data_IF_113418663208
#
_entry.id   IF_113418663208
#
_cell.length_a   1.000
_cell.length_b   1.000
_cell.length_c   1.000
_cell.angle_alpha   90.00
_cell.angle_beta   90.00
_cell.angle_gamma   90.00
#
_symmetry.space_group_name_H-M   'P 1'
#
loop_
_entity.id
_entity.type
_entity.pdbx_description
1 polymer ?
#
# COMPACT_ATOMS: atom_id res chain seq x y z
N UNK A 1 -12.99 -43.93 -52.49
CA UNK A 1 -13.47 -42.41 -52.68
C UNK A 1 -13.57 -42.15 -51.84
N UNK A 2 -12.88 -40.56 -51.46
CA UNK A 2 -13.34 -39.63 -50.63
C UNK A 2 -12.83 -39.56 -48.89
N UNK A 3 -11.64 -38.98 -48.72
CA UNK A 3 -11.43 -38.99 -47.55
C UNK A 3 -12.07 -37.93 -46.78
N UNK A 4 -12.28 -37.74 -45.33
CA UNK A 4 -12.72 -37.04 -44.56
C UNK A 4 -11.81 -36.68 -43.03
N UNK A 5 -10.96 -35.62 -43.20
CA UNK A 5 -10.37 -35.09 -42.19
C UNK A 5 -10.68 -35.05 -41.12
N UNK A 6 -10.39 -35.31 -40.04
CA UNK A 6 -10.58 -35.47 -38.70
C UNK A 6 -9.79 -34.15 -38.32
N UNK A 7 -10.13 -33.31 -37.80
CA UNK A 7 -9.78 -31.95 -37.58
C UNK A 7 -9.83 -32.10 -35.48
N UNK A 8 -8.82 -32.37 -35.01
CA UNK A 8 -8.77 -32.63 -33.76
C UNK A 8 -7.90 -30.80 -33.02
N UNK A 9 -9.23 -30.54 -32.39
CA UNK A 9 -9.08 -29.26 -31.94
C UNK A 9 -8.00 -29.00 -30.31
N UNK A 10 -6.95 -28.77 -30.90
CA UNK A 10 -6.00 -28.87 -29.38
C UNK A 10 -6.44 -27.58 -28.30
N UNK A 11 -7.07 -28.06 -27.65
CA UNK A 11 -7.49 -26.61 -26.85
C UNK A 11 -6.61 -26.30 -25.99
N UNK A 12 -5.61 -25.71 -25.97
CA UNK A 12 -4.06 -25.03 -25.07
C UNK A 12 -4.67 -24.63 -23.71
N UNK A 13 -4.89 -25.35 -22.84
CA UNK A 13 -4.74 -24.89 -21.17
C UNK A 13 -3.69 -24.18 -20.66
N UNK A 14 -3.94 -22.76 -21.03
CA UNK A 14 -2.74 -21.44 -20.93
C UNK A 14 -3.59 -20.68 -20.00
N UNK A 15 -3.58 -21.45 -18.64
CA UNK A 15 -3.97 -20.38 -17.72
C UNK A 15 -3.05 -20.54 -16.55
N UNK A 16 -2.78 -19.29 -15.77
CA UNK A 16 -2.29 -18.98 -14.48
C UNK A 16 -0.63 -19.34 -14.11
N UNK A 17 0.12 -18.03 -14.85
CA UNK A 17 1.31 -18.38 -14.28
C UNK A 17 1.94 -16.61 -14.00
N UNK A 18 0.63 -15.66 -13.85
CA UNK A 18 0.80 -13.99 -14.58
C UNK A 18 0.52 -13.13 -12.89
N UNK A 19 0.06 -13.83 -11.56
CA UNK A 19 0.42 -12.48 -10.79
C UNK A 19 1.28 -12.54 -9.74
N UNK A 20 2.61 -13.21 -9.65
CA UNK A 20 4.06 -13.61 -9.22
C UNK A 20 4.67 -12.91 -9.71
N UNK A 21 4.74 -12.71 -10.93
CA UNK A 21 6.13 -11.77 -12.10
C UNK A 21 5.40 -10.42 -11.93
N UNK A 22 4.14 -9.85 -11.86
CA UNK A 22 4.03 -8.68 -11.37
C UNK A 22 4.40 -7.69 -10.89
N UNK A 23 4.78 -8.36 -9.31
CA UNK A 23 5.14 -7.39 -8.48
C UNK A 23 6.40 -7.84 -8.27
N UNK A 24 7.28 -8.15 -8.74
CA UNK A 24 8.94 -7.96 -8.82
C UNK A 24 8.93 -7.04 -9.86
N UNK A 25 8.38 -6.78 -10.97
CA UNK A 25 8.80 -5.50 -11.83
C UNK A 25 8.40 -4.07 -11.46
N UNK A 26 7.59 -3.72 -9.53
CA UNK A 26 7.68 -2.44 -9.34
C UNK A 26 8.83 -1.92 -9.01
N UNK A 27 9.47 -1.51 -9.65
CA UNK A 27 10.62 -0.47 -9.47
C UNK A 27 11.05 0.21 -7.60
N UNK A 28 11.37 -0.38 -6.94
CA UNK A 28 11.44 0.15 -5.24
C UNK A 28 10.35 -0.39 -4.65
N UNK A 29 10.04 -1.30 -4.93
CA UNK A 29 9.15 -2.53 -3.93
C UNK A 29 10.07 -4.11 -3.94
N UNK A 30 9.94 -4.01 -2.54
CA UNK A 30 10.70 -4.95 -1.88
C UNK A 30 9.97 -5.89 -0.27
N UNK A 31 9.03 -5.83 -0.71
CA UNK A 31 8.54 -6.37 0.15
C UNK A 31 8.66 -8.05 0.11
N UNK A 32 9.30 -8.83 1.29
CA UNK A 32 9.87 -10.15 1.39
C UNK A 32 11.26 -10.47 0.91
N UNK A 33 11.98 -9.43 0.45
CA UNK A 33 13.24 -9.39 -0.27
C UNK A 33 14.11 -9.44 0.89
N UNK A 34 15.62 -9.99 0.76
CA UNK A 34 16.65 -10.02 2.08
C UNK A 34 17.61 -8.49 2.66
N UNK A 35 16.84 -7.83 1.28
CA UNK A 35 17.53 -6.52 1.69
C UNK A 35 16.76 -5.50 2.01
N UNK A 36 15.87 -5.83 2.66
CA UNK A 36 14.69 -5.04 3.54
C UNK A 36 15.19 -5.65 5.27
N UNK A 37 15.28 -4.20 5.88
CA UNK A 37 15.83 -4.64 7.33
C UNK A 37 14.98 -4.94 8.25
N UNK A 38 15.30 -5.89 9.09
CA UNK A 38 14.44 -6.60 10.25
C UNK A 38 14.13 -4.98 11.27
N UNK A 39 12.36 -5.20 11.38
CA UNK A 39 12.27 -4.18 12.12
C UNK A 39 12.43 -4.10 13.82
N UNK A 40 12.78 -2.96 13.94
CA UNK A 40 12.60 -2.74 15.88
C UNK A 40 11.48 -3.32 16.51
N UNK A 41 10.53 -3.99 16.15
CA UNK A 41 9.35 -4.27 16.47
C UNK A 41 9.22 -5.54 16.61
N UNK A 42 8.77 -5.78 17.25
CA UNK A 42 7.99 -8.02 17.17
C UNK A 42 6.72 -8.13 16.44
N UNK A 43 6.30 -9.31 16.19
CA UNK A 43 5.18 -9.99 16.32
C UNK A 43 4.36 -9.61 17.30
N UNK A 44 4.93 -10.01 18.67
CA UNK A 44 3.99 -9.61 19.90
C UNK A 44 3.61 -7.89 20.04
N UNK A 45 4.11 -7.23 19.76
CA UNK A 45 4.13 -5.85 19.66
C UNK A 45 2.78 -5.58 18.76
N UNK A 46 3.06 -6.15 17.76
CA UNK A 46 2.05 -5.73 16.63
C UNK A 46 0.71 -6.51 17.17
N UNK A 47 0.58 -7.94 17.73
CA UNK A 47 -0.42 -8.11 18.42
C UNK A 47 -1.30 -7.44 19.52
N UNK A 48 0.03 -6.60 20.14
CA UNK A 48 -0.82 -5.57 21.79
C UNK A 48 -1.49 -4.54 20.54
N UNK A 49 -0.75 -3.95 19.15
CA UNK A 49 -1.28 -3.02 19.09
C UNK A 49 -2.90 -3.46 18.09
N UNK A 50 -3.00 -4.33 17.67
CA UNK A 50 -3.73 -4.92 16.97
C UNK A 50 -5.02 -4.75 18.20
N UNK A 51 -4.74 -5.47 19.39
CA UNK A 51 -5.81 -5.33 20.64
C UNK A 51 -6.07 -3.87 20.72
N UNK A 52 -4.98 -3.31 20.64
CA UNK A 52 -5.32 -1.50 21.38
C UNK A 52 -6.59 -0.94 20.72
N UNK A 53 -6.14 -1.65 19.16
CA UNK A 53 -7.71 -0.70 17.94
C UNK A 53 -8.49 -1.49 17.78
N UNK A 54 -8.75 -2.71 18.44
CA UNK A 54 -9.61 -3.49 18.61
C UNK A 54 -9.97 -4.20 17.08
N UNK A 55 -8.89 -4.59 16.76
CA UNK A 55 -8.77 -5.21 14.95
C UNK A 55 -8.79 -6.80 15.63
N UNK A 56 -9.22 -7.55 14.98
CA UNK A 56 -9.98 -8.78 15.05
C UNK A 56 -9.42 -9.77 13.86
N UNK A 57 -9.51 -11.02 13.97
CA UNK A 57 -9.56 -11.87 12.58
C UNK A 57 -10.69 -11.25 12.16
N UNK A 58 -11.97 -11.23 12.41
CA UNK A 58 -13.48 -10.65 11.34
C UNK A 58 -12.60 -9.37 10.78
N UNK A 59 -11.88 -8.44 11.20
CA UNK A 59 -11.45 -7.27 10.30
C UNK A 59 -10.15 -7.43 9.26
N UNK A 60 -9.67 -8.65 9.60
CA UNK A 60 -8.47 -9.20 8.60
C UNK A 60 -8.94 -10.30 7.51
N UNK A 61 -10.73 -10.61 8.12
CA UNK A 61 -11.19 -11.62 6.60
C UNK A 61 -12.22 -10.14 5.79
N UNK A 62 -12.41 -9.12 6.54
CA UNK A 62 -13.07 -7.84 5.44
C UNK A 62 -11.81 -7.32 4.61
N UNK A 63 -10.86 -7.39 5.43
CA UNK A 63 -9.68 -6.25 4.34
C UNK A 63 -9.95 -7.61 3.20
N UNK A 64 -9.59 -8.91 2.84
CA UNK A 64 -9.74 -10.05 1.92
C UNK A 64 -10.46 -9.91 1.36
N UNK A 65 -12.00 -9.48 1.96
CA UNK A 65 -13.00 -9.34 0.66
C UNK A 65 -13.13 -7.77 -0.01
N UNK A 66 -12.28 -7.15 0.73
CA UNK A 66 -12.15 -5.61 0.21
C UNK A 66 -11.56 -5.53 -1.28
N UNK A 67 -10.64 -6.34 -1.43
CA UNK A 67 -9.35 -6.93 -2.22
C UNK A 67 -10.11 -6.86 -3.48
N UNK A 68 -11.16 -7.91 -3.65
CA UNK A 68 -12.14 -8.49 -4.86
C UNK A 68 -12.68 -7.20 -5.27
N UNK A 69 -12.90 -5.95 -4.36
CA UNK A 69 -13.49 -4.99 -4.77
C UNK A 69 -12.87 -3.74 -5.22
N UNK A 70 -11.44 -4.05 -4.34
CA UNK A 70 -10.58 -2.82 -4.60
C UNK A 70 -9.59 -3.30 -5.85
N UNK A 71 -9.54 -4.02 -6.37
CA UNK A 71 -8.13 -4.44 -7.37
C UNK A 71 -8.61 -3.57 -8.58
N UNK A 72 -10.33 -3.91 -9.54
CA UNK A 72 -10.32 -3.73 -10.64
C UNK A 72 -10.67 -2.09 -10.32
N UNK A 73 -10.54 -1.60 -9.50
CA UNK A 73 -11.01 0.31 -9.36
C UNK A 73 -9.16 0.71 -8.77
N UNK A 74 -8.32 -0.01 -8.75
CA UNK A 74 -7.45 0.56 -7.90
C UNK A 74 -6.78 1.69 -8.54
N UNK A 75 -6.52 2.05 -9.90
CA UNK A 75 -6.27 3.15 -10.83
C UNK A 75 -6.91 4.39 -10.26
N UNK A 76 -8.45 4.02 -10.66
CA UNK A 76 -9.08 5.48 -10.03
C UNK A 76 -9.00 5.76 -8.68
N UNK A 77 -8.92 4.79 -7.75
CA UNK A 77 -8.74 5.14 -6.57
C UNK A 77 -7.23 6.04 -6.36
N UNK A 78 -6.25 5.38 -6.94
CA UNK A 78 -5.11 6.41 -6.97
C UNK A 78 -5.34 7.98 -7.60
N UNK A 79 -5.85 7.66 -8.76
CA UNK A 79 -6.54 9.05 -9.28
C UNK A 79 -7.15 10.33 -8.60
N UNK A 80 -7.64 9.46 -7.83
CA UNK A 80 -8.70 10.67 -6.37
C UNK A 80 -7.69 10.71 -5.15
N UNK A 81 -6.67 10.17 -4.99
CA UNK A 81 -5.53 10.71 -4.04
C UNK A 81 -4.85 11.45 -4.24
N UNK A 82 -4.16 11.29 -5.83
CA UNK A 82 -3.07 11.89 -6.11
C UNK A 82 -3.73 13.19 -6.41
N UNK A 83 -4.96 13.33 -7.19
CA UNK A 83 -5.71 14.82 -7.31
C UNK A 83 -5.94 15.41 -6.12
N UNK A 84 -6.11 14.79 -4.42
CA UNK A 84 -6.38 15.56 -3.56
C UNK A 84 -4.62 16.20 -3.14
N UNK A 85 -4.08 15.43 -3.47
CA UNK A 85 -2.75 15.68 -3.46
C UNK A 85 -2.29 16.87 -4.10
N UNK A 86 -2.68 16.82 -5.75
CA UNK A 86 -2.41 18.11 -6.62
C UNK A 86 -2.95 19.13 -5.73
N UNK A 87 -4.24 18.96 -5.84
CA UNK A 87 -4.93 20.57 -5.10
C UNK A 87 -4.23 21.07 -3.72
N UNK A 88 -3.63 20.41 -3.11
CA UNK A 88 -2.71 20.57 -1.58
C UNK A 88 -1.25 20.94 -1.88
N UNK A 89 -0.59 22.21 -1.98
CA UNK A 89 0.48 22.78 -2.30
C UNK A 89 1.12 22.17 -1.27
N UNK A 90 0.95 21.99 0.05
CA UNK A 90 2.28 21.72 1.33
C UNK A 90 1.89 19.96 1.39
N UNK A 91 0.90 19.20 0.30
CA UNK A 91 1.67 18.29 0.16
C UNK A 91 2.54 17.58 -1.12
N UNK A 92 1.72 18.58 -2.23
CA UNK A 92 2.57 18.38 -3.11
C UNK A 92 3.98 18.73 -3.03
N UNK A 93 4.58 19.39 -2.67
CA UNK A 93 5.54 20.24 -1.63
C UNK A 93 6.67 18.77 -1.50
N UNK A 94 6.25 17.56 -1.25
CA UNK A 94 7.06 16.69 -0.68
C UNK A 94 7.51 15.73 -2.39
N UNK A 95 6.83 16.02 -3.43
CA UNK A 95 6.66 15.25 -4.35
C UNK A 95 7.49 16.13 -5.69
N UNK A 96 7.89 17.26 -5.12
CA UNK A 96 9.02 18.59 -6.19
C UNK A 96 10.45 18.60 -6.16
N UNK A 97 11.17 18.76 -7.30
CA UNK A 97 12.60 19.32 -7.32
C UNK A 97 12.95 20.23 -6.75
N UNK A 98 14.24 19.37 -5.80
CA UNK A 98 14.64 20.52 -4.75
C UNK A 98 15.29 22.05 -5.62
N UNK A 99 15.42 21.56 -7.06
CA UNK A 99 16.57 22.16 -7.80
C UNK A 99 15.05 24.01 -8.55
N UNK A 100 13.94 23.14 -8.71
CA UNK A 100 13.30 24.48 -9.29
C UNK A 100 11.70 24.29 -8.85
N UNK A 101 11.82 23.36 -7.95
CA UNK A 101 10.18 23.59 -7.44
C UNK A 101 8.84 22.43 -7.95
N UNK A 102 9.36 22.10 -9.27
CA UNK A 102 8.61 21.45 -10.14
C UNK A 102 8.55 19.83 -9.80
N UNK A 103 6.79 19.55 -9.74
CA UNK A 103 6.86 18.17 -9.36
C UNK A 103 7.79 17.25 -10.39
N UNK A 104 8.24 16.46 -9.95
CA UNK A 104 9.00 15.01 -10.39
C UNK A 104 8.02 14.19 -11.05
N UNK A 105 7.52 13.64 -11.96
CA UNK A 105 6.78 13.16 -12.96
C UNK A 105 7.02 12.05 -12.62
N UNK A 106 8.13 10.98 -12.74
CA UNK A 106 9.02 9.98 -13.31
C UNK A 106 8.82 9.44 -11.34
N UNK A 107 9.41 10.13 -10.20
CA UNK A 107 9.30 9.66 -9.03
C UNK A 107 7.56 9.72 -8.74
N UNK A 108 6.39 10.20 -9.20
CA UNK A 108 5.52 10.17 -8.67
C UNK A 108 5.34 9.11 -9.27
N UNK A 109 5.08 8.66 -10.52
CA UNK A 109 5.07 7.30 -11.27
C UNK A 109 5.33 5.88 -10.45
N UNK A 110 6.64 6.12 -10.03
CA UNK A 110 6.71 4.59 -9.67
C UNK A 110 6.51 4.76 -7.83
N UNK A 111 6.24 5.81 -6.91
CA UNK A 111 5.76 5.95 -6.22
C UNK A 111 4.20 5.69 -6.35
N UNK A 112 3.25 6.05 -6.72
CA UNK A 112 2.10 5.57 -7.25
C UNK A 112 2.02 3.86 -7.66
N UNK A 113 2.72 3.37 -8.22
CA UNK A 113 2.81 2.12 -8.81
C UNK A 113 3.29 1.19 -6.96
N UNK A 114 3.69 1.52 -6.29
CA UNK A 114 4.02 1.32 -5.01
C UNK A 114 3.08 1.47 -3.97
N UNK A 115 2.15 2.67 -4.02
CA UNK A 115 1.08 3.23 -3.39
C UNK A 115 -0.28 1.86 -4.05
N UNK A 116 -0.17 1.29 -5.17
CA UNK A 116 -1.50 0.39 -5.95
C UNK A 116 -1.02 -0.84 -5.32
N UNK A 117 0.31 -1.30 -4.92
CA UNK A 117 0.63 -2.62 -4.37
C UNK A 117 0.25 -2.36 -3.08
N UNK A 118 0.35 -1.84 -2.09
CA UNK A 118 -0.01 -1.11 -0.62
C UNK A 118 -1.19 -1.13 -0.68
N UNK A 119 -2.33 -1.16 -1.43
CA UNK A 119 -3.38 -1.15 -0.98
C UNK A 119 -4.29 -2.61 -1.54
N UNK A 120 -2.95 -3.64 -2.05
CA UNK A 120 -3.19 -4.84 -2.56
C UNK A 120 -2.90 -5.60 -0.82
N UNK A 121 -1.17 -5.20 -0.37
CA UNK A 121 -0.71 -5.46 0.43
C UNK A 121 -1.90 -5.69 1.56
N UNK A 122 -2.19 -4.59 1.81
CA UNK A 122 -3.30 -4.09 2.96
C UNK A 122 -4.27 -4.87 2.97
N UNK A 123 -5.23 -5.26 1.99
CA UNK A 123 -6.37 -6.33 1.36
C UNK A 123 -5.58 -7.45 1.72
N UNK A 124 -4.78 -8.19 1.70
CA UNK A 124 -4.23 -8.90 1.96
C UNK A 124 -4.15 -9.53 3.19
N UNK A 125 -3.85 -8.85 4.25
CA UNK A 125 -3.62 -8.58 5.47
C UNK A 125 -3.19 -9.83 5.97
N UNK A 126 -1.54 -10.41 5.54
CA UNK A 126 -0.75 -11.03 5.89
C UNK A 126 0.55 -10.62 6.90
N UNK A 127 0.01 -10.74 8.24
CA UNK A 127 0.34 -9.69 9.27
C UNK A 127 1.50 -10.79 10.23
N UNK A 128 2.80 -11.36 8.70
CA UNK A 128 3.65 -11.79 9.30
C UNK A 128 5.22 -10.97 9.40
N UNK A 129 6.40 -11.47 9.71
CA UNK A 129 7.74 -11.05 9.56
C UNK A 129 7.59 -10.00 8.60
N UNK A 130 7.26 -10.90 7.52
CA UNK A 130 7.75 -9.70 6.19
C UNK A 130 6.78 -8.85 5.72
N UNK A 131 5.63 -8.78 6.28
CA UNK A 131 4.90 -7.74 5.85
C UNK A 131 5.28 -6.57 7.47
N UNK A 132 5.78 -7.07 8.30
CA UNK A 132 6.32 -6.27 9.53
C UNK A 132 7.46 -5.73 9.33
N UNK A 133 8.45 -6.41 8.72
CA UNK A 133 9.69 -5.55 8.30
C UNK A 133 8.98 -4.27 7.13
N UNK A 134 8.82 -5.22 6.01
CA UNK A 134 8.59 -3.67 4.85
C UNK A 134 7.42 -2.54 5.76
N UNK A 135 6.70 -2.58 6.80
CA UNK A 135 6.19 -1.88 7.39
C UNK A 135 7.45 -0.90 7.73
N UNK A 136 8.12 -1.34 8.53
CA UNK A 136 9.12 -0.74 9.01
C UNK A 136 10.09 0.13 7.44
N UNK A 137 10.57 -0.68 6.58
CA UNK A 137 10.67 -0.57 5.65
C UNK A 137 10.22 1.41 4.93
N UNK A 138 9.15 1.07 4.68
CA UNK A 138 8.00 2.23 4.32
C UNK A 138 8.16 3.37 5.54
N UNK A 139 8.35 2.95 6.58
CA UNK A 139 8.45 4.34 7.73
C UNK A 139 9.62 5.02 7.13
N UNK A 140 10.89 4.07 7.41
CA UNK A 140 12.19 4.68 6.55
C UNK A 140 12.31 5.73 5.28
N UNK A 141 11.74 4.97 4.57
CA UNK A 141 11.20 6.05 2.99
C UNK A 141 10.70 6.98 3.46
N UNK A 142 10.24 7.40 4.39
CA UNK A 142 9.09 8.85 4.60
C UNK A 142 10.26 9.86 5.07
N UNK A 143 11.30 9.23 5.84
CA UNK A 143 12.18 10.26 6.67
C UNK A 143 13.95 10.16 6.19
N UNK A 144 14.51 11.51 5.92
CA UNK A 144 16.15 11.75 5.98
C UNK A 144 16.74 10.69 6.50
N UNK A 145 16.34 10.26 7.49
CA UNK A 145 17.47 9.94 8.71
C UNK A 145 17.63 8.18 8.01
N UNK A 146 16.48 7.88 6.87
CA UNK A 146 16.17 6.61 6.66
C UNK A 146 16.57 6.62 4.91
N UNK A 147 15.90 6.34 4.01
CA UNK A 147 15.36 6.34 2.73
C UNK A 147 14.81 7.07 2.18
N UNK A 148 14.23 8.13 2.35
CA UNK A 148 13.28 8.91 1.61
C UNK A 148 14.58 9.47 0.40
N UNK A 149 13.78 9.19 -0.79
CA UNK A 149 14.48 9.53 -2.12
C UNK A 149 15.89 8.68 -2.41
N UNK A 150 16.39 7.59 -1.11
CA UNK A 150 17.14 6.93 -1.83
C UNK A 150 17.12 5.65 -2.37
N UNK A 151 15.65 4.85 -2.18
CA UNK A 151 15.39 3.82 -3.41
C UNK A 151 14.75 4.35 -4.93
N UNK A 152 14.57 5.64 -4.70
CA UNK A 152 14.54 6.07 -6.54
C UNK A 152 15.35 7.12 -7.02
N UNK A 153 16.61 7.16 -6.36
CA UNK A 153 17.38 8.31 -6.44
C UNK A 153 16.71 9.24 -7.24
N UNK A 154 16.19 10.45 -6.39
CA UNK A 154 15.60 11.35 -6.97
C UNK A 154 16.04 12.51 -6.32
N UNK A 155 16.41 13.73 -6.65
CA UNK A 155 16.63 14.87 -6.09
C UNK A 155 14.95 15.30 -5.83
N UNK A 156 14.53 14.97 -4.74
CA UNK A 156 13.35 15.49 -4.11
C UNK A 156 13.37 16.56 -2.98
N UNK A 157 12.50 16.96 -2.10
CA UNK A 157 12.45 17.04 -0.60
C UNK A 157 12.57 15.79 0.35
N UNK A 158 13.63 15.67 1.33
CA UNK A 158 14.10 14.52 1.88
C UNK A 158 13.29 13.85 2.97
N UNK A 159 12.50 14.29 3.64
CA UNK A 159 11.59 14.15 4.64
C UNK A 159 10.44 15.18 4.54
N UNK A 160 9.31 13.94 4.78
CA UNK A 160 7.59 14.06 5.60
C UNK A 160 7.72 14.26 6.63
N UNK A 161 7.33 15.66 6.84
CA UNK A 161 7.18 16.20 8.50
C UNK A 161 6.00 14.77 9.31
N UNK A 162 6.47 14.62 10.52
CA UNK A 162 5.65 14.21 11.42
C UNK A 162 4.54 13.98 11.05
N UNK A 163 3.97 15.29 11.24
CA UNK A 163 2.31 15.70 11.53
C UNK A 163 1.43 15.42 10.35
N UNK A 164 2.01 15.19 8.79
CA UNK A 164 1.12 14.79 8.04
C UNK A 164 1.19 13.49 7.65
N UNK A 165 2.36 12.64 8.11
CA UNK A 165 2.39 10.89 8.41
C UNK A 165 1.24 10.85 9.35
N UNK A 166 0.82 11.44 10.22
CA UNK A 166 -0.24 11.06 10.81
C UNK A 166 -1.94 11.87 10.56
N UNK A 167 -1.86 12.67 9.77
CA UNK A 167 -2.76 13.38 9.32
C UNK A 167 -3.43 12.72 8.26
N UNK A 168 -2.88 12.48 7.25
CA UNK A 168 -2.45 11.63 6.24
C UNK A 168 -3.66 9.84 6.09
N UNK A 169 -3.48 9.54 7.49
CA UNK A 169 -4.49 8.67 7.62
C UNK A 169 -6.27 8.80 7.49
N UNK A 170 -6.62 9.73 8.19
CA UNK A 170 -7.99 10.02 7.56
C UNK A 170 -8.30 10.57 6.18
N UNK A 171 -7.86 10.83 5.31
CA UNK A 171 -8.37 11.38 3.67
C UNK A 171 -7.61 9.75 3.04
N UNK A 172 -6.90 9.00 3.45
CA UNK A 172 -6.40 7.79 3.04
C UNK A 172 -7.47 7.08 3.34
N UNK A 173 -8.03 7.04 4.43
CA UNK A 173 -9.21 5.84 4.69
C UNK A 173 -10.87 6.29 3.71
N UNK A 174 -10.67 7.74 4.40
CA UNK A 174 -11.80 7.89 3.78
C UNK A 174 -11.63 8.48 2.34
N UNK A 175 -10.90 8.15 1.30
CA UNK A 175 -10.75 7.79 -0.09
C UNK A 175 -11.29 6.38 -0.76
N UNK A 176 -11.02 5.48 0.25
CA UNK A 176 -11.42 4.13 0.03
C UNK A 176 -12.90 3.75 -0.02
N UNK A 177 -13.44 4.66 1.35
CA UNK A 177 -14.97 3.90 1.32
C UNK A 177 -15.87 4.02 0.38
N UNK A 178 -15.78 5.18 -0.40
CA UNK A 178 -16.21 5.43 -2.07
C UNK A 178 -16.56 4.26 -3.03
N UNK A 179 -15.26 3.82 -3.02
CA UNK A 179 -14.75 2.31 -3.57
C UNK A 179 -15.29 0.95 -3.26
N UNK A 180 -15.14 0.93 -2.19
CA UNK A 180 -16.16 -0.01 -1.57
C UNK A 180 -17.34 -0.66 -1.71
N UNK A 181 -18.14 1.15 -1.60
CA UNK A 181 -19.36 0.80 -2.29
C UNK A 181 -19.69 0.88 -3.72
N UNK A 182 -18.80 0.31 -4.39
CA UNK A 182 -19.01 -0.42 -5.90
C UNK A 182 -19.14 -1.80 -5.86
N UNK A 183 -18.96 -2.43 -4.86
CA UNK A 183 -19.25 -3.59 -4.88
C UNK A 183 -20.56 -4.21 -4.72
N UNK A 184 -21.46 -5.46 -4.74
CA UNK A 184 -21.98 -5.78 -4.76
C UNK A 184 -22.68 -6.15 -3.28
N UNK A 185 -22.53 -5.56 -2.39
CA UNK A 185 -22.53 -5.65 -0.73
C UNK A 185 -23.09 -4.78 -0.06
N UNK A 186 -23.96 -5.12 0.92
CA UNK A 186 -24.63 -4.26 1.95
C UNK A 186 -23.99 -3.57 2.34
N UNK A 187 -24.54 -2.41 2.84
CA UNK A 187 -24.12 -1.15 3.56
C UNK A 187 -23.46 -1.89 5.18
N UNK A 188 -23.89 -2.64 5.46
CA UNK A 188 -23.45 -3.08 6.56
C UNK A 188 -22.04 -3.75 6.48
N UNK A 189 -22.18 -4.93 5.41
CA UNK A 189 -20.31 -4.80 4.69
C UNK A 189 -19.47 -3.99 4.51
N UNK A 190 -19.94 -3.26 3.45
CA UNK A 190 -19.35 -1.45 3.25
C UNK A 190 -18.56 -1.45 4.63
N UNK A 191 -19.73 -1.10 5.34
CA UNK A 191 -19.18 -0.54 6.54
C UNK A 191 -17.95 -1.23 7.66
N UNK A 192 -18.15 -2.70 7.82
CA UNK A 192 -17.11 -3.97 8.19
C UNK A 192 -16.12 -3.40 7.17
N UNK A 193 -15.99 -3.85 6.18
CA UNK A 193 -14.94 -3.40 5.46
C UNK A 193 -13.73 -1.97 5.46
N UNK A 194 -14.93 -1.13 5.21
CA UNK A 194 -14.09 0.21 5.46
C UNK A 194 -13.95 0.37 7.42
N UNK A 195 -14.27 0.13 8.50
CA UNK A 195 -13.28 0.07 9.64
C UNK A 195 -12.43 -0.82 9.64
N UNK A 196 -12.32 -1.98 9.05
CA UNK A 196 -10.99 -2.88 8.81
C UNK A 196 -9.74 -2.28 8.53
N UNK A 197 -10.31 -1.67 7.30
CA UNK A 197 -8.88 -0.52 6.91
C UNK A 197 -8.81 0.61 7.92
N UNK A 198 -9.56 1.34 8.38
CA UNK A 198 -9.60 2.86 9.15
C UNK A 198 -8.06 2.01 10.40
N UNK A 199 -8.93 0.65 11.09
CA UNK A 199 -8.27 0.06 11.51
C UNK A 199 -6.51 -0.42 11.32
N UNK A 200 -6.81 -1.12 10.33
CA UNK A 200 -5.22 -1.52 9.66
C UNK A 200 -4.29 -0.41 9.15
N UNK A 201 -5.02 0.71 8.31
CA UNK A 201 -3.91 2.03 8.18
C UNK A 201 -3.47 2.72 9.24
N UNK A 202 -4.32 2.81 10.41
CA UNK A 202 -3.52 3.34 11.75
C UNK A 202 -2.77 2.30 12.70
N UNK A 203 -2.85 1.04 12.44
CA UNK A 203 -1.40 0.52 13.01
C UNK A 203 -0.49 0.34 12.27
N UNK A 204 -0.57 0.50 10.64
CA UNK A 204 0.94 0.59 9.68
C UNK A 204 1.07 2.29 10.05
N UNK A 205 0.69 3.46 9.92
CA UNK A 205 0.73 4.88 10.25
C UNK A 205 1.83 4.68 11.88
N UNK A 206 1.37 4.34 12.85
CA UNK A 206 1.92 3.54 13.56
C UNK A 206 3.07 3.11 13.87
N UNK A 207 3.40 1.88 13.15
CA UNK A 207 4.34 1.21 12.34
C UNK A 207 5.62 2.24 11.59
N UNK A 208 4.90 2.98 10.99
CA UNK A 208 5.87 3.68 10.23
C UNK A 208 6.33 5.32 10.86
N UNK A 209 5.71 5.39 12.24
CA UNK A 209 6.27 6.33 12.98
C UNK A 209 7.62 6.64 13.90
N UNK A 210 8.30 5.19 13.64
CA UNK A 210 9.15 4.30 14.66
C UNK A 210 10.55 4.94 14.10
N UNK A 211 10.92 5.52 12.92
CA UNK A 211 11.98 6.33 12.26
C UNK A 211 11.90 7.95 12.64
N UNK A 212 11.17 8.47 13.47
CA UNK A 212 10.61 9.81 13.68
C UNK A 212 10.70 9.66 15.53
N UNK A 213 10.62 8.68 16.13
CA UNK A 213 11.09 9.03 17.49
C UNK A 213 12.21 8.56 18.27
N UNK A 214 12.34 8.61 19.18
CA UNK A 214 13.47 8.46 20.02
C UNK A 214 13.51 7.25 20.22
N UNK A 215 15.02 6.51 20.38
CA UNK A 215 14.12 5.14 20.89
C UNK A 215 14.33 4.43 22.53
N UNK A 216 13.25 4.06 22.51
CA UNK A 216 12.84 3.99 23.92
C UNK A 216 11.67 4.60 24.43
N UNK A 217 10.78 5.62 23.08
CA UNK A 217 9.71 6.33 23.19
C UNK A 217 8.47 5.56 22.12
N UNK A 218 9.12 4.09 21.58
CA UNK A 218 8.40 4.03 21.02
C UNK A 218 7.39 2.35 21.67
#
# INVERSE_FOLDING_TARGET
MKNIYQFVLAIGFSFMLCSWAAANDIPGYTYGQSSVKTAPYTLEDLELLKTTVLFTAEDAKWLRESRKVLEPHAEELLDTWYGFVGANPHLLYFFQSKKDGTPNGEYLARVRARFIQWVYDTADANYDQDWLDYQYEIGLRHTHRGKKNKTDNVDSVDHINYRYLLALHYPVTATIKPFLEKGDHSSEDVNAMHQAWIKSVLIQVILWSHPYIKDGDF
#
